data_IF_465494390047
#
_entry.id   IF_465494390047
#
_cell.length_a   1.000
_cell.length_b   1.000
_cell.length_c   1.000
_cell.angle_alpha   90.00
_cell.angle_beta   90.00
_cell.angle_gamma   90.00
#
_symmetry.space_group_name_H-M   'P 1'
#
loop_
_entity.id
_entity.type
_entity.pdbx_description
1 polymer ?
#
# COMPACT_ATOMS: atom_id res chain seq x y z
N UNK A 1 33.29 -40.20 54.26
CA UNK A 1 34.69 -40.54 54.25
C UNK A 1 35.18 -38.85 53.19
N UNK A 2 35.65 -37.40 53.88
CA UNK A 2 36.40 -36.85 52.70
C UNK A 2 36.91 -37.24 51.64
N UNK A 3 37.02 -37.46 50.59
CA UNK A 3 37.44 -37.21 49.54
C UNK A 3 39.25 -36.77 49.78
N UNK A 4 40.31 -37.01 49.57
CA UNK A 4 41.47 -35.77 50.00
C UNK A 4 41.93 -35.86 48.24
N UNK A 5 41.89 -34.49 48.46
CA UNK A 5 42.03 -33.67 47.34
C UNK A 5 43.76 -33.52 47.27
N UNK A 6 43.90 -34.18 46.12
CA UNK A 6 45.60 -33.65 45.82
C UNK A 6 45.90 -32.57 45.27
N UNK A 7 47.13 -31.84 46.09
CA UNK A 7 48.16 -30.55 45.97
C UNK A 7 47.88 -30.53 44.38
N UNK A 8 48.01 -31.13 43.65
CA UNK A 8 47.95 -30.56 42.20
C UNK A 8 46.49 -30.48 41.61
N UNK A 9 45.17 -30.84 42.37
CA UNK A 9 44.36 -30.88 41.71
C UNK A 9 43.34 -29.03 40.93
N UNK A 10 42.79 -28.91 40.59
CA UNK A 10 42.44 -27.40 40.18
C UNK A 10 41.75 -26.81 41.24
N UNK A 11 41.05 -27.85 42.24
CA UNK A 11 40.07 -26.73 43.58
C UNK A 11 41.73 -26.22 44.08
N UNK A 12 42.22 -26.75 44.53
CA UNK A 12 43.75 -26.41 45.83
C UNK A 12 44.60 -25.10 44.91
N UNK A 13 44.73 -25.37 43.28
CA UNK A 13 44.78 -24.24 42.07
C UNK A 13 43.99 -22.66 42.19
N UNK A 14 42.86 -23.30 43.00
CA UNK A 14 41.98 -22.05 42.40
C UNK A 14 41.38 -21.27 44.13
N UNK A 15 42.41 -21.60 44.74
CA UNK A 15 41.74 -21.29 46.13
C UNK A 15 40.47 -21.54 46.59
N UNK A 16 39.78 -22.68 45.96
CA UNK A 16 38.34 -23.13 46.65
C UNK A 16 38.45 -24.03 47.27
N UNK A 17 39.24 -23.83 48.01
CA UNK A 17 39.37 -24.82 49.51
C UNK A 17 39.26 -23.66 50.51
N UNK A 18 37.85 -23.19 51.08
CA UNK A 18 37.69 -22.85 52.20
C UNK A 18 38.29 -23.63 53.53
N UNK A 19 39.55 -23.38 53.85
CA UNK A 19 40.06 -23.88 55.47
C UNK A 19 38.88 -23.82 55.99
N UNK A 20 38.70 -24.25 56.88
CA UNK A 20 37.22 -24.20 57.78
C UNK A 20 37.54 -23.24 59.16
N UNK A 21 38.36 -23.44 59.21
CA UNK A 21 39.17 -22.62 60.67
C UNK A 21 39.99 -21.41 60.46
N UNK A 22 40.12 -20.87 59.47
CA UNK A 22 40.99 -19.62 59.40
C UNK A 22 40.29 -18.42 60.85
N UNK A 23 40.74 -18.38 61.96
CA UNK A 23 40.46 -17.31 62.54
C UNK A 23 40.39 -15.75 61.82
N UNK A 24 39.66 -15.46 62.61
CA UNK A 24 38.91 -13.72 62.06
C UNK A 24 39.92 -13.11 62.55
N UNK A 25 41.27 -12.27 62.15
CA UNK A 25 41.70 -11.58 62.52
C UNK A 25 41.17 -10.26 62.07
N UNK A 26 40.35 -9.66 63.37
CA UNK A 26 39.74 -8.37 63.48
C UNK A 26 40.91 -7.37 63.94
N UNK A 27 41.30 -6.43 62.70
CA UNK A 27 41.98 -5.34 62.72
C UNK A 27 41.53 -4.44 63.33
N UNK A 28 41.89 -4.59 65.16
CA UNK A 28 41.23 -3.06 65.46
C UNK A 28 42.42 -2.15 65.23
N UNK A 29 42.33 -1.07 64.36
CA UNK A 29 42.94 -0.21 63.80
C UNK A 29 42.99 1.07 65.17
N UNK A 30 44.24 0.73 65.67
CA UNK A 30 44.65 1.58 66.84
C UNK A 30 45.54 2.40 66.05
N UNK A 31 45.27 4.17 66.20
CA UNK A 31 46.00 4.93 65.41
C UNK A 31 46.62 5.65 66.15
N UNK A 32 48.51 5.10 65.54
CA UNK A 32 49.70 5.13 65.66
C UNK A 32 49.93 6.50 64.74
N UNK A 33 49.95 7.72 65.37
CA UNK A 33 49.95 9.11 64.46
C UNK A 33 51.59 9.31 64.52
N UNK A 34 52.44 8.68 64.32
CA UNK A 34 54.00 8.39 64.25
C UNK A 34 54.58 8.53 62.82
N UNK A 35 53.48 7.85 61.73
CA UNK A 35 53.93 7.84 60.13
C UNK A 35 53.76 8.34 59.36
N UNK A 36 52.48 9.52 59.34
CA UNK A 36 51.61 10.41 58.29
C UNK A 36 52.25 10.53 57.47
N UNK A 37 53.72 10.79 57.42
CA UNK A 37 54.60 11.12 56.36
C UNK A 37 54.55 9.73 55.34
N UNK A 38 54.88 8.90 55.81
CA UNK A 38 55.96 7.17 54.96
C UNK A 38 53.99 6.76 55.00
N UNK A 39 53.10 7.01 55.69
CA UNK A 39 51.38 6.37 55.08
C UNK A 39 50.91 7.21 54.20
N UNK A 40 51.57 8.61 54.12
CA UNK A 40 50.79 9.34 53.35
C UNK A 40 51.77 9.02 51.72
N UNK A 41 52.83 8.85 51.45
CA UNK A 41 53.80 8.37 50.61
C UNK A 41 53.56 6.83 49.92
N UNK A 42 52.70 6.30 50.81
CA UNK A 42 52.55 4.44 50.12
C UNK A 42 51.31 4.95 49.97
N UNK A 43 50.03 5.67 50.69
CA UNK A 43 49.01 5.92 50.17
C UNK A 43 48.98 6.50 49.08
N UNK A 44 49.76 7.84 48.26
CA UNK A 44 50.12 8.48 46.84
C UNK A 44 50.75 6.94 46.03
N UNK A 45 52.05 6.48 46.14
CA UNK A 45 52.45 5.45 45.40
C UNK A 45 50.80 4.58 45.29
N UNK A 46 50.54 3.82 46.37
CA UNK A 46 49.48 2.94 46.18
C UNK A 46 48.18 3.30 44.58
N UNK A 47 47.86 4.90 45.42
CA UNK A 47 46.81 5.43 44.70
C UNK A 47 47.51 6.14 42.79
N UNK A 48 48.75 5.90 42.96
CA UNK A 48 49.32 6.42 41.57
C UNK A 48 49.53 4.93 40.36
N UNK A 49 49.73 3.49 41.24
CA UNK A 49 49.60 2.19 41.03
C UNK A 49 48.45 2.13 40.26
N UNK A 50 47.38 1.77 41.13
CA UNK A 50 45.71 2.04 40.99
C UNK A 50 45.63 2.82 39.94
N UNK A 51 45.75 4.10 39.62
CA UNK A 51 45.38 4.82 38.50
C UNK A 51 46.37 4.19 37.26
N UNK A 52 47.71 3.97 37.28
CA UNK A 52 48.20 3.28 36.27
C UNK A 52 47.54 1.94 35.51
N UNK A 53 46.92 1.23 36.44
CA UNK A 53 46.59 -0.07 36.43
C UNK A 53 44.81 0.08 35.40
N UNK A 54 43.97 0.47 36.35
CA UNK A 54 42.80 1.54 35.53
C UNK A 54 43.53 1.93 34.13
N UNK A 55 43.98 2.76 34.02
CA UNK A 55 44.14 3.59 32.63
C UNK A 55 44.61 2.27 31.27
N UNK A 56 45.70 1.37 32.37
CA UNK A 56 46.31 0.00 31.40
C UNK A 56 44.82 -1.06 30.71
N UNK A 57 44.07 -1.22 32.04
CA UNK A 57 42.92 -1.98 31.77
C UNK A 57 41.86 -1.48 30.54
N UNK A 58 41.41 -0.05 30.86
CA UNK A 58 41.22 0.68 29.84
C UNK A 58 41.56 0.80 28.29
N UNK A 59 42.89 0.94 28.18
CA UNK A 59 43.32 0.94 27.30
C UNK A 59 43.50 -0.04 26.51
N UNK A 60 43.77 -1.73 27.20
CA UNK A 60 43.60 -2.92 26.43
C UNK A 60 42.09 -3.08 26.30
N UNK A 61 41.10 -2.86 27.04
CA UNK A 61 39.36 -2.94 26.74
C UNK A 61 39.38 -2.28 25.25
N UNK A 62 39.38 -1.07 25.15
CA UNK A 62 39.70 -0.40 23.57
C UNK A 62 40.57 -1.21 22.74
N UNK A 63 41.28 -1.41 22.97
CA UNK A 63 42.32 -1.77 21.60
C UNK A 63 41.42 -3.05 21.41
N UNK A 64 41.09 -3.72 22.46
CA UNK A 64 40.44 -5.01 22.08
C UNK A 64 38.91 -5.44 21.52
N UNK A 65 38.10 -3.82 21.88
CA UNK A 65 37.36 -3.61 20.86
C UNK A 65 37.48 -2.98 19.58
N UNK A 66 38.05 -2.11 19.51
CA UNK A 66 38.74 -1.64 18.36
C UNK A 66 38.81 -2.08 17.08
N UNK A 67 39.66 -3.85 17.44
CA UNK A 67 40.01 -4.86 16.74
C UNK A 67 38.83 -5.60 16.39
N UNK A 68 37.73 -5.90 17.51
CA UNK A 68 36.55 -6.92 16.88
C UNK A 68 35.85 -5.99 16.01
N UNK A 69 35.51 -4.37 16.06
CA UNK A 69 34.68 -4.10 15.72
C UNK A 69 35.39 -3.68 13.72
N UNK A 70 36.70 -4.01 13.76
CA UNK A 70 37.79 -3.85 13.01
C UNK A 70 37.49 -4.90 12.00
N UNK A 71 37.83 -6.31 12.97
CA UNK A 71 37.35 -7.28 12.15
C UNK A 71 36.07 -7.64 11.71
N UNK A 72 34.83 -7.16 12.29
CA UNK A 72 33.23 -7.30 12.22
C UNK A 72 33.11 -7.00 11.08
N UNK A 73 33.61 -5.08 10.95
CA UNK A 73 33.36 -5.08 9.54
C UNK A 73 34.48 -5.02 8.59
N UNK A 74 35.30 -5.65 7.94
CA UNK A 74 36.37 -6.18 7.40
C UNK A 74 35.50 -7.64 6.97
N UNK A 75 34.74 -8.45 7.82
CA UNK A 75 34.23 -9.23 7.64
C UNK A 75 33.00 -9.05 6.92
N UNK A 76 32.01 -7.95 7.38
CA UNK A 76 30.55 -7.74 6.69
C UNK A 76 31.17 -6.73 5.45
N UNK A 77 32.24 -6.16 5.11
CA UNK A 77 32.88 -5.29 3.68
C UNK A 77 33.10 -6.81 2.71
N UNK A 78 33.76 -7.89 2.78
CA UNK A 78 34.18 -8.48 1.93
C UNK A 78 33.66 -9.59 1.70
N UNK A 79 32.04 -9.44 2.12
CA UNK A 79 31.62 -11.20 1.93
C UNK A 79 30.16 -10.47 1.49
N UNK A 80 29.85 -9.11 1.82
CA UNK A 80 29.05 -8.27 1.36
C UNK A 80 28.58 -8.00 0.05
N UNK A 81 29.93 -7.80 -0.64
CA UNK A 81 29.85 -6.61 -1.67
C UNK A 81 29.49 -7.00 -2.84
N UNK A 82 29.60 -8.39 -3.47
CA UNK A 82 28.87 -8.82 -4.05
C UNK A 82 27.36 -9.31 -4.16
N UNK A 83 27.02 -9.41 -2.72
CA UNK A 83 25.69 -10.05 -2.68
C UNK A 83 24.77 -8.43 -2.17
N UNK A 84 25.33 -7.11 -1.72
CA UNK A 84 25.03 -5.81 -1.95
C UNK A 84 24.61 -5.53 -3.28
N UNK A 85 25.76 -5.70 -4.27
CA UNK A 85 25.33 -5.07 -5.85
C UNK A 85 24.07 -5.82 -6.11
N UNK A 86 24.05 -7.17 -5.88
CA UNK A 86 22.75 -8.00 -6.68
C UNK A 86 21.44 -7.90 -6.02
N UNK A 87 21.58 -6.93 -4.71
CA UNK A 87 20.35 -6.50 -3.89
C UNK A 87 20.49 -5.20 -4.09
N UNK A 88 21.02 -4.51 -4.48
CA UNK A 88 20.70 -3.19 -4.61
C UNK A 88 20.03 -3.27 -6.42
N UNK A 89 20.67 -4.11 -7.17
CA UNK A 89 20.04 -3.82 -8.45
C UNK A 89 19.03 -4.68 -8.60
N UNK A 90 18.32 -5.63 -7.51
CA UNK A 90 17.43 -5.93 -7.93
C UNK A 90 16.04 -5.28 -7.30
N UNK A 91 16.48 -4.40 -5.80
CA UNK A 91 15.71 -3.29 -5.65
C UNK A 91 15.33 -2.13 -6.70
N UNK A 92 16.73 -1.83 -7.53
CA UNK A 92 16.14 -0.62 -8.12
C UNK A 92 15.31 -1.28 -9.99
N UNK A 93 15.67 -3.06 -10.02
CA UNK A 93 14.23 -3.18 -11.11
C UNK A 93 13.05 -3.71 -10.71
N UNK A 94 13.25 -4.03 -9.11
CA UNK A 94 11.45 -3.93 -8.16
C UNK A 94 11.09 -2.49 -8.32
N UNK A 95 12.15 -1.64 -8.29
CA UNK A 95 11.28 -0.33 -8.23
C UNK A 95 10.54 0.43 -9.84
N UNK A 96 11.65 -0.14 -10.93
CA UNK A 96 11.22 0.19 -12.16
C UNK A 96 10.13 -0.63 -12.73
N UNK A 97 10.14 -2.16 -12.23
CA UNK A 97 8.85 -2.90 -12.54
C UNK A 97 7.58 -2.38 -11.52
N UNK A 98 7.65 -2.20 -10.17
CA UNK A 98 6.27 -1.73 -9.75
C UNK A 98 6.08 -0.12 -10.69
N UNK A 99 7.01 0.73 -10.74
CA UNK A 99 6.33 1.87 -11.64
C UNK A 99 5.79 1.75 -13.35
N UNK A 100 6.30 1.05 -13.57
CA UNK A 100 6.00 0.19 -15.03
C UNK A 100 4.27 -0.31 -14.95
N UNK A 101 4.27 -1.13 -13.51
CA UNK A 101 2.92 -1.52 -13.38
C UNK A 101 2.04 -0.52 -12.92
N UNK A 102 2.04 0.50 -12.22
CA UNK A 102 1.38 1.36 -11.95
C UNK A 102 0.66 2.50 -12.98
N UNK A 103 2.15 2.43 -13.99
CA UNK A 103 1.55 3.07 -15.49
C UNK A 103 0.60 2.90 -16.50
N UNK A 104 1.00 1.24 -16.27
CA UNK A 104 0.08 0.62 -17.10
C UNK A 104 -1.17 0.79 -16.29
N UNK A 105 -1.82 0.40 -15.05
CA UNK A 105 -2.71 0.68 -14.71
C UNK A 105 -3.35 1.83 -14.91
N UNK A 106 -2.70 3.10 -14.53
CA UNK A 106 -3.08 3.99 -15.07
C UNK A 106 -3.74 4.53 -15.94
N UNK A 107 -3.11 4.04 -17.29
CA UNK A 107 -3.49 4.48 -18.78
C UNK A 107 -4.33 3.31 -18.88
N UNK A 108 -4.59 2.07 -18.64
CA UNK A 108 -5.70 1.19 -18.66
C UNK A 108 -7.50 2.14 -17.99
N UNK A 109 -6.85 2.49 -16.55
CA UNK A 109 -8.16 3.14 -16.06
C UNK A 109 -8.75 4.47 -16.22
N UNK A 110 -7.34 5.25 -17.16
CA UNK A 110 -7.74 6.39 -18.14
C UNK A 110 -8.69 6.04 -18.91
N UNK A 111 -8.30 5.13 -19.94
CA UNK A 111 -8.95 4.78 -20.73
C UNK A 111 -10.17 4.35 -20.62
N UNK A 112 -10.47 2.99 -19.78
CA UNK A 112 -11.73 2.79 -19.08
C UNK A 112 -12.48 4.21 -18.77
N UNK A 113 -12.01 5.04 -17.98
CA UNK A 113 -12.76 6.56 -17.56
C UNK A 113 -13.47 7.30 -18.04
N UNK A 114 -12.11 7.15 -19.95
CA UNK A 114 -12.47 8.30 -20.55
C UNK A 114 -13.82 7.66 -21.45
N UNK A 115 -13.61 6.26 -21.94
CA UNK A 115 -15.08 5.53 -22.44
C UNK A 115 -15.83 5.55 -21.86
N UNK A 116 -15.91 5.28 -20.19
CA UNK A 116 -17.15 5.37 -19.41
C UNK A 116 -18.23 6.66 -19.45
N UNK A 117 -17.09 8.16 -19.54
CA UNK A 117 -17.75 9.51 -19.62
C UNK A 117 -18.19 9.82 -20.51
N UNK A 118 -17.33 9.15 -21.99
CA UNK A 118 -17.86 9.41 -22.68
C UNK A 118 -19.44 8.73 -23.57
N UNK A 119 -19.60 7.99 -22.94
CA UNK A 119 -20.94 6.52 -23.14
C UNK A 119 -21.62 7.48 -21.94
N UNK A 120 -21.59 7.71 -21.00
CA UNK A 120 -22.39 9.10 -19.93
C UNK A 120 -23.26 10.06 -20.55
N UNK A 121 -21.95 10.59 -21.17
CA UNK A 121 -22.49 11.83 -21.74
C UNK A 121 -22.95 11.34 -23.47
N UNK A 122 -23.61 10.49 -23.78
CA UNK A 122 -23.93 10.27 -24.79
C UNK A 122 -25.23 9.81 -24.58
N UNK A 123 -25.63 8.99 -23.83
CA UNK A 123 -26.65 8.48 -22.92
C UNK A 123 -27.72 9.87 -22.13
N UNK A 124 -26.73 11.01 -21.54
CA UNK A 124 -27.33 12.13 -20.98
C UNK A 124 -28.07 12.94 -22.00
N UNK A 125 -27.11 13.23 -23.51
CA UNK A 125 -27.57 13.51 -24.41
C UNK A 125 -28.48 12.66 -25.07
N UNK A 126 -29.01 11.69 -24.59
CA UNK A 126 -30.39 10.85 -25.54
C UNK A 126 -31.31 11.25 -24.32
N UNK A 127 -30.94 11.06 -23.36
CA UNK A 127 -32.32 11.58 -22.68
C UNK A 127 -32.93 12.72 -22.27
N UNK A 128 -31.75 13.50 -22.48
CA UNK A 128 -31.88 15.09 -22.61
C UNK A 128 -33.17 15.32 -24.21
N UNK A 129 -32.47 14.72 -25.12
CA UNK A 129 -33.42 14.63 -26.70
C UNK A 129 -34.81 14.19 -26.68
N UNK A 130 -35.13 12.50 -25.78
CA UNK A 130 -35.91 12.13 -25.56
C UNK A 130 -36.85 13.16 -24.91
N UNK A 131 -36.43 13.69 -24.12
CA UNK A 131 -37.28 14.35 -23.11
C UNK A 131 -37.62 15.33 -23.81
N UNK A 132 -36.93 16.06 -24.65
CA UNK A 132 -37.17 17.39 -25.17
C UNK A 132 -38.26 16.97 -26.57
N UNK A 133 -38.32 15.76 -27.19
CA UNK A 133 -38.96 15.43 -28.21
C UNK A 133 -40.34 15.18 -27.57
N UNK A 134 -40.30 14.46 -26.31
CA UNK A 134 -41.56 14.24 -25.34
C UNK A 134 -42.49 15.56 -25.22
N UNK A 135 -41.61 16.52 -24.60
CA UNK A 135 -42.26 17.79 -24.58
C UNK A 135 -42.53 18.70 -25.80
N UNK A 136 -42.20 18.64 -26.85
CA UNK A 136 -42.51 18.44 -28.32
C UNK A 136 -43.92 17.61 -29.16
N UNK A 137 -44.05 16.34 -28.57
CA UNK A 137 -45.27 16.04 -28.72
C UNK A 137 -46.28 16.29 -27.51
N UNK A 138 -45.60 16.11 -26.36
CA UNK A 138 -47.04 17.21 -25.47
C UNK A 138 -47.28 18.69 -25.63
N UNK A 139 -46.82 19.38 -26.64
CA UNK A 139 -46.79 21.25 -26.93
C UNK A 139 -47.89 20.83 -27.68
N UNK A 140 -49.43 20.86 -26.77
CA UNK A 140 -50.37 21.56 -27.30
C UNK A 140 -50.76 21.30 -28.51
N UNK A 141 -51.36 20.21 -28.90
CA UNK A 141 -52.77 20.53 -30.04
C UNK A 141 -53.17 21.85 -29.91
N UNK A 142 -53.04 22.13 -31.27
CA UNK A 142 -53.87 23.44 -30.72
C UNK A 142 -55.25 23.42 -31.44
N UNK A 143 -56.25 24.00 -30.60
CA UNK A 143 -57.38 23.71 -30.44
C UNK A 143 -58.26 23.20 -32.20
N UNK A 144 -57.88 23.75 -32.81
CA UNK A 144 -57.73 23.56 -34.77
C UNK A 144 -58.01 22.41 -35.03
N UNK A 145 -56.67 21.28 -34.26
CA UNK A 145 -56.09 20.34 -34.51
C UNK A 145 -57.10 19.12 -33.57
N UNK A 146 -57.41 19.57 -32.47
CA UNK A 146 -58.74 18.68 -32.04
C UNK A 146 -60.00 18.66 -32.51
N UNK A 147 -60.80 20.27 -32.80
CA UNK A 147 -61.53 19.84 -33.82
C UNK A 147 -62.19 18.98 -35.00
N UNK A 148 -60.91 19.64 -35.34
CA UNK A 148 -60.84 18.68 -37.55
C UNK A 148 -60.48 17.31 -36.72
N UNK A 149 -60.38 16.84 -35.38
CA UNK A 149 -60.37 15.40 -35.22
C UNK A 149 -61.90 14.62 -34.61
N UNK A 150 -62.25 15.86 -34.06
CA UNK A 150 -63.67 15.67 -33.34
C UNK A 150 -64.70 15.27 -35.03
N UNK A 151 -64.75 16.50 -35.35
CA UNK A 151 -65.29 16.73 -37.55
C UNK A 151 -65.23 15.30 -38.06
N UNK A 152 -63.85 14.87 -38.17
CA UNK A 152 -63.57 13.56 -38.68
C UNK A 152 -64.38 12.21 -37.92
N UNK A 153 -64.31 12.18 -36.70
CA UNK A 153 -64.99 10.91 -36.18
C UNK A 153 -66.78 11.17 -36.06
N UNK A 154 -67.21 12.55 -36.31
CA UNK A 154 -68.44 12.62 -36.57
C UNK A 154 -68.55 12.13 -37.67
N UNK A 155 -67.90 12.84 -38.90
CA UNK A 155 -68.22 12.60 -40.05
C UNK A 155 -68.22 10.51 -40.86
N UNK A 156 -67.47 10.09 -39.91
CA UNK A 156 -67.13 8.51 -39.98
C UNK A 156 -67.79 7.66 -39.23
N UNK A 157 -68.47 8.39 -38.00
CA UNK A 157 -70.13 8.18 -37.33
C UNK A 157 -71.53 8.30 -38.25
N UNK A 158 -71.31 9.58 -38.59
CA UNK A 158 -72.53 9.59 -40.07
C UNK A 158 -72.33 8.70 -40.71
N UNK A 159 -71.44 7.86 -41.80
CA UNK A 159 -71.11 7.02 -42.34
C UNK A 159 -71.84 5.35 -42.46
N UNK A 160 -71.20 5.56 -41.01
CA UNK A 160 -71.33 4.35 -40.40
C UNK A 160 -72.63 3.48 -39.89
N UNK A 161 -73.34 4.65 -39.65
CA UNK A 161 -74.74 4.48 -39.13
C UNK A 161 -75.79 4.58 -40.24
N UNK A 162 -75.38 4.90 -41.11
CA UNK A 162 -76.48 5.63 -42.19
C UNK A 162 -76.42 4.66 -43.67
N UNK A 163 -75.39 3.84 -43.72
CA UNK A 163 -75.85 2.88 -45.00
C UNK A 163 -76.30 1.27 -44.07
N UNK A 164 -77.60 0.99 -44.20
CA UNK A 164 -78.05 -0.11 -44.47
C UNK A 164 -77.92 -0.69 -45.65
N UNK A 165 -76.98 -1.30 -46.03
CA UNK A 165 -76.83 -1.90 -47.66
C UNK A 165 -75.43 -1.99 -47.80
N UNK A 166 -74.42 -3.08 -47.50
CA UNK A 166 -73.69 -4.17 -48.05
C UNK A 166 -73.00 -4.05 -48.43
N UNK A 167 -71.41 -3.66 -48.28
CA UNK A 167 -69.70 -3.59 -48.80
C UNK A 167 -69.28 -4.79 -47.73
N UNK A 168 -69.02 -6.05 -48.21
CA UNK A 168 -68.26 -6.73 -47.99
C UNK A 168 -66.75 -6.64 -47.13
N UNK A 169 -66.33 -7.86 -46.09
CA UNK A 169 -65.16 -8.04 -45.86
C UNK A 169 -64.24 -8.39 -46.59
N UNK A 170 -63.32 -7.33 -47.03
CA UNK A 170 -61.64 -7.91 -47.87
C UNK A 170 -61.14 -6.58 -48.09
N UNK A 171 -59.50 -6.65 -47.14
CA UNK A 171 -58.71 -5.84 -47.90
C UNK A 171 -58.58 -4.46 -47.97
N UNK A 172 -58.49 -4.22 -46.28
CA UNK A 172 -57.99 -2.92 -45.59
C UNK A 172 -56.67 -3.33 -44.57
N UNK A 173 -55.85 -4.30 -44.57
CA UNK A 173 -55.56 -4.43 -43.09
C UNK A 173 -54.09 -4.49 -44.05
N UNK A 174 -53.51 -4.67 -45.28
CA UNK A 174 -52.21 -4.60 -45.42
C UNK A 174 -51.73 -3.42 -46.45
N UNK A 175 -52.01 -2.18 -46.14
CA UNK A 175 -51.43 -1.37 -46.67
C UNK A 175 -51.01 -0.57 -45.92
N UNK A 176 -50.88 -0.34 -44.59
CA UNK A 176 -50.38 1.02 -43.40
C UNK A 176 -49.51 0.50 -43.19
N UNK A 177 -48.62 -0.66 -43.10
CA UNK A 177 -47.54 -1.33 -41.61
C UNK A 177 -46.32 -1.87 -42.47
N UNK A 178 -45.86 -1.33 -43.67
CA UNK A 178 -44.48 -1.75 -44.44
C UNK A 178 -43.80 -0.51 -44.48
N UNK A 179 -44.42 0.82 -44.25
CA UNK A 179 -43.44 2.45 -44.33
C UNK A 179 -42.91 2.45 -43.41
N UNK A 180 -42.89 2.09 -42.18
CA UNK A 180 -43.03 3.25 -41.01
C UNK A 180 -40.95 2.36 -40.30
N UNK A 181 -40.35 1.40 -40.83
CA UNK A 181 -39.23 0.24 -40.79
C UNK A 181 -37.90 0.85 -41.79
N UNK A 182 -37.87 2.40 -42.59
CA UNK A 182 -37.10 2.44 -43.34
C UNK A 182 -35.44 2.15 -41.97
N UNK A 183 -34.74 1.26 -42.00
CA UNK A 183 -33.76 1.37 -41.37
C UNK A 183 -33.07 3.14 -41.02
N UNK A 184 -32.96 3.29 -40.12
CA UNK A 184 -32.27 4.98 -40.24
C UNK A 184 -30.75 4.77 -40.43
N UNK A 185 -29.94 3.87 -40.84
CA UNK A 185 -28.49 4.43 -40.74
C UNK A 185 -28.68 4.11 -42.44
N UNK A 186 -29.70 3.84 -43.60
CA UNK A 186 -29.59 3.50 -45.20
C UNK A 186 -29.27 5.38 -45.67
N UNK A 187 -29.55 6.05 -44.58
CA UNK A 187 -29.36 7.51 -44.81
C UNK A 187 -27.97 7.97 -44.62
N UNK A 188 -27.29 7.02 -43.77
CA UNK A 188 -25.97 7.57 -44.25
C UNK A 188 -24.79 6.92 -45.21
N UNK A 189 -25.25 6.07 -45.43
CA UNK A 189 -24.45 5.38 -47.05
C UNK A 189 -24.80 6.46 -48.20
N UNK A 190 -25.52 7.44 -48.32
CA UNK A 190 -25.76 8.28 -49.44
C UNK A 190 -24.91 9.67 -49.24
N UNK A 191 -24.24 9.10 -48.01
CA UNK A 191 -23.77 11.04 -47.65
C UNK A 191 -21.53 10.67 -48.06
N UNK A 192 -21.72 9.81 -48.54
CA UNK A 192 -19.99 8.89 -48.25
C UNK A 192 -19.46 8.67 -49.56
N UNK A 193 -20.08 9.32 -50.98
CA UNK A 193 -20.45 8.76 -52.22
C UNK A 193 -19.70 10.18 -53.00
#
# INVERSE_FOLDING_TARGET
MAKKISKRSRAARRGEVNDVDAPIIHTTTKEAHENDGVRKSIIRTQIKNETLLNKKIEASRIRKQQQQQQHDSKKKSSSSTSLKSKIDRSDKLKDILTTKIDASIARAKYVQNARKSNWDKTNASIEIRNHMIEEATKKQLTEDEIEKMEEDEYVRKFYETGDDGNIDEGDKEDREKTLSTSNKFALLDEVEA
#
